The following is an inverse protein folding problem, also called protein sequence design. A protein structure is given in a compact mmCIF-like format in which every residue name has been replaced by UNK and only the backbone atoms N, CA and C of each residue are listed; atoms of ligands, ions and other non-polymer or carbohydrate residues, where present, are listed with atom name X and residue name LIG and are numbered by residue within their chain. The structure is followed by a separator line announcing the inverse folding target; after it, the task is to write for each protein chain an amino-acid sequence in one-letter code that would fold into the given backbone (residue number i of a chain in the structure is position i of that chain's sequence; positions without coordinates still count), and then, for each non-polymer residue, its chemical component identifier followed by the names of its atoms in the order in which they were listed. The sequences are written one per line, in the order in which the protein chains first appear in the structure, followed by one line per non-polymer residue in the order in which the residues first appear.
data_IF_050023664224
#
_entry.id   IF_050023664224
#
_cell.length_a   1.000
_cell.length_b   1.000
_cell.length_c   1.000
_cell.angle_alpha   90.00
_cell.angle_beta   90.00
_cell.angle_gamma   90.00
#
_symmetry.space_group_name_H-M   'P 1'
#
loop_
_entity.id
_entity.type
_entity.pdbx_description
1 polymer ?
#
# COMPACT_ATOMS: atom_id res chain seq x y z
N UNK A 1 8.56 -3.72 6.02
CA UNK A 1 7.34 -4.30 5.45
C UNK A 1 7.17 -5.36 5.06
N UNK A 2 6.60 -6.74 5.39
CA UNK A 2 6.66 -7.51 4.18
C UNK A 2 5.94 -7.24 3.07
N UNK A 3 6.43 -7.94 1.81
CA UNK A 3 6.01 -7.89 0.44
C UNK A 3 5.08 -8.70 -0.16
N UNK A 4 3.58 -7.92 -0.62
CA UNK A 4 2.38 -8.96 -0.77
C UNK A 4 3.10 -9.60 -2.02
N UNK A 5 2.29 -11.06 -2.29
CA UNK A 5 2.77 -11.79 -2.96
C UNK A 5 2.67 -11.47 -4.54
N UNK A 6 1.82 -9.78 -4.82
CA UNK A 6 0.93 -9.96 -5.72
C UNK A 6 1.70 -8.63 -6.60
N UNK A 7 2.94 -8.11 -5.67
CA UNK A 7 3.30 -6.84 -6.25
C UNK A 7 4.39 -6.92 -7.53
N UNK A 8 5.00 -8.12 -7.56
CA UNK A 8 6.02 -8.33 -8.98
C UNK A 8 5.24 -8.34 -10.19
N UNK A 9 3.81 -9.11 -10.14
CA UNK A 9 3.01 -9.03 -11.36
C UNK A 9 2.18 -7.72 -11.67
N UNK A 10 1.97 -7.31 -10.74
CA UNK A 10 1.40 -5.91 -10.88
C UNK A 10 2.09 -4.76 -11.42
N UNK A 11 3.46 -5.12 -10.87
CA UNK A 11 4.73 -4.28 -11.48
C UNK A 11 5.07 -4.32 -12.76
N UNK A 12 5.14 -5.46 -13.37
CA UNK A 12 5.08 -6.06 -14.61
C UNK A 12 3.71 -5.76 -15.51
N UNK A 13 2.76 -5.59 -15.34
CA UNK A 13 1.45 -5.14 -15.52
C UNK A 13 1.43 -3.93 -15.90
N UNK A 14 2.15 -3.38 -15.01
CA UNK A 14 1.89 -1.73 -14.88
C UNK A 14 2.85 -1.06 -15.80
N UNK A 15 4.40 -1.51 -15.86
CA UNK A 15 5.41 -1.55 -17.05
C UNK A 15 4.66 -1.78 -18.02
N UNK A 16 3.90 -2.56 -18.63
CA UNK A 16 3.28 -3.05 -20.08
C UNK A 16 2.19 -2.11 -20.56
N UNK A 17 1.43 -2.15 -19.74
CA UNK A 17 0.05 -1.33 -20.01
C UNK A 17 0.35 0.39 -21.01
N UNK A 18 1.19 1.11 -20.43
CA UNK A 18 1.16 2.64 -21.20
C UNK A 18 1.99 2.24 -22.28
N UNK A 19 2.86 1.20 -22.44
CA UNK A 19 3.13 0.66 -23.58
C UNK A 19 2.34 0.65 -24.89
N UNK A 20 1.34 0.27 -24.53
CA UNK A 20 -0.11 -0.37 -25.56
C UNK A 20 -0.47 0.79 -25.78
N UNK A 21 -0.93 1.37 -24.83
CA UNK A 21 -1.25 3.31 -25.38
C UNK A 21 -0.73 3.93 -26.07
N UNK A 22 0.91 4.35 -25.71
CA UNK A 22 1.87 4.39 -26.60
C UNK A 22 1.67 4.24 -28.44
N UNK A 23 1.48 3.05 -28.24
CA UNK A 23 1.29 2.09 -29.75
C UNK A 23 -0.09 2.42 -30.25
N UNK A 24 -0.92 3.09 -29.75
CA UNK A 24 -2.17 2.99 -30.55
C UNK A 24 -2.51 4.58 -31.12
N UNK A 25 -3.10 4.75 -32.29
CA UNK A 25 -3.28 5.82 -33.19
C UNK A 25 -4.02 6.77 -31.92
N UNK A 26 -3.23 8.22 -31.70
CA UNK A 26 -3.35 9.08 -31.35
C UNK A 26 -5.08 9.37 -31.21
N UNK A 27 -5.83 9.80 -30.42
CA UNK A 27 -7.34 10.09 -30.46
C UNK A 27 -8.14 9.17 -30.66
N UNK A 28 -7.85 7.74 -31.25
CA UNK A 28 -8.88 7.00 -31.21
C UNK A 28 -9.54 6.21 -30.23
N UNK A 29 -10.75 5.39 -30.57
CA UNK A 29 -11.46 5.13 -29.67
C UNK A 29 -10.70 3.98 -28.74
N UNK A 30 -9.77 3.23 -29.42
CA UNK A 30 -8.88 2.00 -29.14
C UNK A 30 -8.22 2.75 -27.90
N UNK A 31 -7.36 3.78 -28.19
CA UNK A 31 -6.34 5.04 -27.40
C UNK A 31 -7.33 4.74 -26.15
N UNK A 32 -8.09 5.92 -26.22
CA UNK A 32 -9.60 5.66 -24.90
C UNK A 32 -9.70 4.58 -24.22
N UNK A 33 -9.97 3.00 -24.80
CA UNK A 33 -10.13 2.07 -23.85
C UNK A 33 -9.04 1.62 -23.61
N UNK A 34 -7.93 2.05 -24.09
CA UNK A 34 -6.45 2.07 -23.57
C UNK A 34 -6.30 2.34 -21.93
N UNK A 35 -5.98 3.55 -22.18
CA UNK A 35 -6.05 4.22 -20.81
C UNK A 35 -6.70 4.22 -19.91
N UNK A 36 -7.96 3.95 -20.47
CA UNK A 36 -9.29 3.44 -19.13
C UNK A 36 -8.46 1.67 -18.31
N UNK A 37 -8.07 1.25 -19.28
CA UNK A 37 -7.43 0.11 -18.44
C UNK A 37 -6.05 0.48 -17.57
N UNK A 38 -5.15 1.34 -18.12
CA UNK A 38 -3.89 1.82 -17.17
C UNK A 38 -4.94 2.45 -15.87
N UNK A 39 -5.79 3.28 -16.12
CA UNK A 39 -6.55 3.51 -14.92
C UNK A 39 -7.12 2.89 -13.89
N UNK A 40 -7.55 1.38 -13.95
CA UNK A 40 -8.15 0.60 -13.86
C UNK A 40 -6.97 -0.39 -13.27
N UNK A 41 -5.80 -0.21 -13.38
CA UNK A 41 -4.91 -1.28 -13.10
C UNK A 41 -5.14 -0.33 -11.88
N UNK A 42 -4.43 1.13 -11.95
CA UNK A 42 -4.23 1.79 -10.78
C UNK A 42 -5.13 1.49 -9.85
N UNK A 43 -5.73 1.48 -9.80
CA UNK A 43 -7.03 1.85 -8.71
C UNK A 43 -7.29 0.21 -8.61
N UNK A 44 -6.98 -0.97 -9.16
CA UNK A 44 -7.01 -1.92 -8.42
C UNK A 44 -5.75 -2.42 -7.77
N UNK A 45 -4.40 -1.79 -8.02
CA UNK A 45 -3.29 -2.06 -7.52
C UNK A 45 -3.26 -0.73 -5.83
N UNK A 46 -4.03 0.11 -5.72
CA UNK A 46 -4.27 0.96 -5.12
C UNK A 46 -5.06 0.04 -3.80
N UNK A 47 -5.89 -0.20 -4.05
CA UNK A 47 -7.30 -1.47 -3.63
C UNK A 47 -6.67 -2.66 -2.57
N UNK A 48 -5.87 -3.08 -3.59
CA UNK A 48 -4.98 -3.97 -3.07
C UNK A 48 -3.89 -3.86 -1.86
N UNK A 49 -3.31 -2.77 -2.39
CA UNK A 49 -2.84 -1.99 -1.15
C UNK A 49 -3.00 -1.69 0.12
N UNK A 50 -4.37 -1.42 0.23
CA UNK A 50 -5.43 -0.81 1.25
C UNK A 50 -5.69 -1.66 2.00
N UNK A 51 -6.32 -3.04 0.87
CA UNK A 51 -6.46 -4.24 2.05
C UNK A 51 -5.37 -4.69 2.17
N UNK A 52 -4.50 -4.99 1.96
CA UNK A 52 -3.31 -5.59 3.00
C UNK A 52 -2.89 -4.99 4.10
N UNK A 53 -2.37 -3.20 4.10
CA UNK A 53 -2.21 -2.73 5.24
C UNK A 53 -3.52 -2.87 6.50
N UNK A 54 -4.66 -3.45 6.18
CA UNK A 54 -6.05 -3.30 6.56
C UNK A 54 -6.17 -4.64 7.44
N UNK A 55 -5.74 -5.59 6.68
CA UNK A 55 -5.34 -7.24 7.11
C UNK A 55 -4.46 -7.06 7.84
N UNK A 56 -2.88 -6.35 7.48
CA UNK A 56 -1.67 -6.37 8.61
C UNK A 56 -2.06 -5.83 9.55
N UNK A 57 -2.66 -5.00 9.87
CA UNK A 57 -2.73 -4.42 10.98
C UNK A 57 -3.75 -4.66 11.97
N UNK A 58 -4.79 -5.75 11.56
CA UNK A 58 -6.17 -6.39 12.10
C UNK A 58 -5.32 -7.56 12.83
N UNK A 59 -4.35 -7.78 12.15
CA UNK A 59 -3.30 -8.94 12.58
C UNK A 59 -1.98 -8.83 13.32
N UNK A 60 -1.33 -7.58 13.28
CA UNK A 60 -0.74 -6.79 14.43
C UNK A 60 -1.30 -6.51 15.55
N UNK A 61 -2.28 -5.99 15.59
CA UNK A 61 -2.99 -5.79 17.12
C UNK A 61 -3.78 -6.69 17.95
N UNK A 62 -4.72 -7.89 16.71
CA UNK A 62 -4.97 -9.51 17.57
C UNK A 62 -3.50 -9.64 18.47
N UNK A 63 -2.47 -9.87 17.76
CA UNK A 63 -1.43 -10.71 18.29
C UNK A 63 -0.44 -9.82 19.40
N UNK A 64 -0.44 -8.04 19.50
CA UNK A 64 0.30 -7.63 19.87
C UNK A 64 -0.27 -6.71 20.67
N UNK A 65 -0.25 -6.65 22.05
CA UNK A 65 -1.19 -5.56 23.19
C UNK A 65 -0.09 -4.22 23.07
N UNK A 66 1.01 -4.41 22.60
CA UNK A 66 2.02 -2.99 22.18
C UNK A 66 3.23 -3.39 20.98
N UNK A 67 2.83 -2.07 20.28
CA UNK A 67 3.37 -2.38 18.95
C UNK A 67 4.34 -1.09 18.90
N UNK A 68 5.94 -0.95 18.63
CA UNK A 68 6.72 -0.10 18.68
C UNK A 68 7.17 0.23 17.19
N UNK A 69 7.15 1.06 16.78
CA UNK A 69 7.42 1.83 15.42
C UNK A 69 8.88 2.69 15.44
N UNK A 70 9.85 2.04 14.62
CA UNK A 70 11.25 3.09 14.94
C UNK A 70 11.35 4.18 14.17
N UNK A 71 11.12 5.34 14.67
CA UNK A 71 11.29 6.61 13.82
C UNK A 71 11.64 6.96 12.49
N UNK A 72 13.13 5.93 12.00
CA UNK A 72 13.72 6.16 10.55
C UNK A 72 12.88 5.01 9.29
N UNK A 73 11.71 4.92 10.56
CA UNK A 73 10.34 3.74 9.04
C UNK A 73 9.41 4.71 9.39
N UNK A 74 9.05 5.52 10.74
CA UNK A 74 7.47 6.30 10.77
C UNK A 74 7.80 7.27 9.64
N UNK A 75 8.75 8.11 9.36
CA UNK A 75 8.67 9.23 8.36
C UNK A 75 8.17 9.02 7.16
N UNK A 76 8.32 7.10 6.49
CA UNK A 76 8.06 6.77 5.07
C UNK A 76 6.41 6.14 5.20
N UNK A 77 6.19 5.64 6.84
CA UNK A 77 5.04 4.76 7.35
C UNK A 77 4.12 5.71 7.65
N UNK A 78 4.09 7.11 8.39
CA UNK A 78 3.24 7.68 8.98
C UNK A 78 2.55 8.23 7.71
N UNK A 79 3.08 8.68 6.16
CA UNK A 79 2.17 8.80 5.22
C UNK A 79 1.29 7.45 4.92
N UNK A 80 1.98 6.31 5.24
CA UNK A 80 1.00 5.16 4.87
C UNK A 80 0.11 4.38 5.42
N UNK A 81 -0.58 3.83 4.89
CA UNK A 81 -1.67 3.40 5.14
C UNK A 81 -1.62 2.18 6.66
N UNK A 82 -0.72 1.69 6.84
CA UNK A 82 -0.38 0.85 7.76
C UNK A 82 -0.10 1.35 9.25
N UNK A 83 0.14 2.16 9.35
CA UNK A 83 0.39 3.17 10.50
C UNK A 83 -1.13 3.50 10.99
N UNK A 84 -1.92 4.72 10.43
CA UNK A 84 -2.55 4.92 10.39
C UNK A 84 -4.03 3.80 10.86
N UNK A 85 -4.04 2.65 10.12
CA UNK A 85 -4.73 1.62 10.64
C UNK A 85 -4.30 1.07 12.15
N UNK A 86 -2.86 0.75 11.82
CA UNK A 86 -2.90 0.08 13.49
C UNK A 86 -3.31 1.09 14.42
N UNK A 87 -2.76 2.70 14.46
CA UNK A 87 -3.15 3.88 15.35
C UNK A 87 -3.82 3.46 16.01
N UNK A 88 -5.02 3.69 14.59
CA UNK A 88 -6.65 3.38 14.79
C UNK A 88 -6.89 2.38 15.76
N UNK A 89 -6.68 1.21 15.05
CA UNK A 89 -7.29 -0.10 15.80
C UNK A 89 -6.89 -0.27 17.05
N UNK A 90 -5.40 0.09 17.07
CA UNK A 90 -5.06 0.20 18.71
C UNK A 90 -5.25 1.24 20.15
N UNK A 91 -5.76 1.86 19.20
CA UNK A 91 -6.91 2.85 19.82
C UNK A 91 -7.73 2.49 20.36
N UNK A 92 -8.80 1.74 19.45
CA UNK A 92 -10.26 0.88 19.60
C UNK A 92 -10.07 -0.36 20.97
N UNK A 93 -8.72 -1.20 20.59
CA UNK A 93 -8.55 -2.33 21.39
C UNK A 93 -8.17 -2.55 22.51
N UNK A 94 -7.59 -0.96 22.96
CA UNK A 94 -6.57 -0.89 24.38
C UNK A 94 -5.58 -0.94 24.35
N UNK A 95 -4.76 -0.96 23.09
CA UNK A 95 -3.64 -1.43 22.82
C UNK A 95 -2.53 -0.03 22.59
N UNK A 96 -1.16 0.10 23.04
CA UNK A 96 -0.46 0.58 22.81
C UNK A 96 0.25 1.06 21.80
N UNK A 97 0.73 2.21 21.22
CA UNK A 97 1.46 2.52 19.77
C UNK A 97 3.07 3.32 20.44
N UNK A 98 3.91 2.55 20.25
CA UNK A 98 5.24 3.43 20.94
C UNK A 98 5.74 3.89 19.75
N UNK A 99 6.64 4.94 19.44
CA UNK A 99 7.38 5.60 18.60
C UNK A 99 8.99 5.62 19.52
N UNK A 100 9.82 4.39 18.68
CA UNK A 100 10.94 4.90 19.14
C UNK A 100 11.56 5.30 18.35
N UNK A 101 12.82 5.84 18.77
CA UNK A 101 13.76 6.80 17.98
C UNK A 101 14.99 5.76 18.45
N UNK A 102 15.70 5.41 16.91
CA UNK A 102 16.33 4.06 16.79
C UNK A 102 18.03 4.48 17.21
N UNK A 103 18.14 6.15 17.68
CA UNK A 103 19.45 6.97 17.98
C UNK A 103 19.74 6.25 19.68
N UNK A 104 19.99 4.91 19.97
CA UNK A 104 20.49 4.43 21.06
C UNK A 104 20.21 3.13 21.58
N UNK A 105 19.99 2.14 20.84
CA UNK A 105 19.89 0.63 20.64
C UNK A 105 21.07 0.04 20.05
#
# INVERSE_FOLDING_TARGET
MPTPPWTSKAAKALRRAPRVVSRKKRHSRRQRKAKLRVARLHARIANQRRDFSHKLSRSLVDRFTHIAFENLNVAGMARGMLVQHVTFKAANAGGVVVLVDPRGT
#
